data_IF_474757744520
#
_entry.id   IF_474757744520
#
_cell.length_a   1.000
_cell.length_b   1.000
_cell.length_c   1.000
_cell.angle_alpha   90.00
_cell.angle_beta   90.00
_cell.angle_gamma   90.00
#
_symmetry.space_group_name_H-M   'P 1'
#
loop_
_entity.id
_entity.type
_entity.pdbx_description
1 polymer ?
#
# COMPACT_ATOMS: atom_id res chain seq x y z
N UNK A 1 7.54 -1.82 -2.26
CA UNK A 1 6.21 -2.80 -1.81
C UNK A 1 5.04 -1.75 -1.29
N UNK A 2 3.94 -1.70 -0.46
CA UNK A 2 3.19 -1.20 0.05
C UNK A 2 2.17 -1.71 1.16
N UNK A 3 2.65 -1.48 2.19
CA UNK A 3 1.70 -2.63 3.46
C UNK A 3 0.17 -1.13 3.89
N UNK A 4 -0.78 -2.01 3.58
CA UNK A 4 -2.10 -1.25 3.81
C UNK A 4 -3.04 -1.67 4.63
N UNK A 5 -3.63 -1.28 6.00
CA UNK A 5 -4.08 -1.56 7.19
C UNK A 5 -3.47 -3.53 7.42
N UNK A 6 -1.96 -3.83 7.22
CA UNK A 6 -0.90 -4.75 7.92
C UNK A 6 -1.52 -5.99 6.33
N UNK A 7 -1.84 -4.97 5.09
CA UNK A 7 -1.80 -6.20 4.22
C UNK A 7 -0.96 -5.41 3.13
N UNK A 8 0.20 -6.94 2.96
CA UNK A 8 1.22 -6.59 1.93
C UNK A 8 0.87 -6.53 0.20
N UNK A 9 0.90 -5.23 0.02
CA UNK A 9 0.90 -5.50 -1.81
C UNK A 9 1.35 -4.63 -2.76
N UNK A 10 1.67 -5.17 -3.56
CA UNK A 10 1.79 -4.08 -5.25
C UNK A 10 1.38 -2.58 -5.69
N UNK A 11 2.44 -2.16 -5.44
CA UNK A 11 1.94 -0.34 -6.28
C UNK A 11 1.96 -1.11 -7.67
N UNK A 12 0.78 -0.62 -8.46
CA UNK A 12 0.80 -0.68 -9.81
C UNK A 12 0.83 0.55 -10.49
N UNK A 13 0.49 2.27 -10.11
CA UNK A 13 0.54 3.27 -10.50
C UNK A 13 0.58 4.50 -9.60
N UNK A 14 1.06 4.75 -9.72
CA UNK A 14 1.96 6.18 -8.78
C UNK A 14 1.40 7.43 -9.42
N UNK A 15 0.86 8.39 -9.17
CA UNK A 15 0.47 9.73 -9.15
C UNK A 15 1.09 10.76 -8.41
N UNK A 16 0.97 12.23 -8.76
CA UNK A 16 1.58 12.92 -7.84
C UNK A 16 0.82 12.78 -5.82
N UNK A 17 -0.14 12.39 -5.95
CA UNK A 17 -0.81 12.73 -4.32
C UNK A 17 -1.57 11.41 -4.04
N UNK A 18 -1.63 10.01 -5.70
CA UNK A 18 -2.59 9.02 -4.81
C UNK A 18 -1.68 8.10 -5.73
N UNK A 19 -1.63 6.35 -5.46
CA UNK A 19 -1.65 5.14 -5.81
C UNK A 19 -2.45 4.00 -6.15
N UNK A 20 -2.21 2.82 -7.13
CA UNK A 20 -3.32 2.26 -7.55
C UNK A 20 -2.58 0.71 -6.89
N UNK A 21 -3.56 0.04 -6.57
CA UNK A 21 -3.04 -1.22 -6.14
C UNK A 21 -3.97 -2.48 -6.82
N UNK A 22 -3.54 -3.42 -6.88
CA UNK A 22 -4.63 -4.59 -7.72
C UNK A 22 -4.75 -5.53 -5.67
N UNK A 23 -6.06 -5.97 -6.27
CA UNK A 23 -6.07 -6.85 -5.35
C UNK A 23 -6.75 -8.14 -6.09
N UNK A 24 -6.17 -9.58 -6.05
CA UNK A 24 -6.74 -10.81 -6.19
C UNK A 24 -8.32 -11.26 -5.21
N UNK A 25 -9.04 -12.09 -5.81
CA UNK A 25 -10.11 -12.30 -4.92
C UNK A 25 -9.99 -12.81 -3.88
N UNK A 26 -8.65 -14.13 -3.25
CA UNK A 26 -8.52 -14.13 -2.26
C UNK A 26 -8.13 -12.92 -1.25
N UNK A 27 -7.14 -12.10 -1.33
CA UNK A 27 -6.91 -10.53 -0.74
C UNK A 27 -8.02 -10.23 -0.27
N UNK A 28 -9.06 -10.16 -1.20
CA UNK A 28 -10.58 -9.23 -1.34
C UNK A 28 -10.89 -9.60 -0.44
N UNK A 29 -11.24 -11.42 -0.04
CA UNK A 29 -12.37 -12.11 0.57
C UNK A 29 -11.63 -12.30 2.03
N UNK A 30 -10.47 -12.53 2.33
CA UNK A 30 -9.53 -12.87 3.10
C UNK A 30 -9.59 -11.79 4.32
N UNK A 31 -9.36 -10.34 3.83
CA UNK A 31 -9.20 -9.35 4.69
C UNK A 31 -10.10 -8.18 4.92
N UNK A 32 -9.85 -7.18 5.75
CA UNK A 32 -11.01 -6.51 6.13
C UNK A 32 -10.91 -5.09 4.99
N UNK A 33 -10.04 -5.10 3.95
CA UNK A 33 -10.06 -4.54 2.47
C UNK A 33 -11.86 -4.14 2.08
N UNK A 34 -12.83 -5.74 1.98
CA UNK A 34 -13.84 -5.56 1.65
C UNK A 34 -15.19 -5.27 2.30
N UNK A 35 -14.81 -4.99 3.39
CA UNK A 35 -15.52 -4.23 4.51
C UNK A 35 -14.96 -2.30 4.39
N UNK A 36 -14.53 -1.90 3.86
CA UNK A 36 -13.71 -0.77 3.46
C UNK A 36 -14.12 0.11 2.30
N UNK A 37 -15.57 1.68 2.48
CA UNK A 37 -15.59 2.23 1.67
C UNK A 37 -15.03 3.37 1.09
N UNK A 38 -14.91 4.11 0.17
CA UNK A 38 -14.57 5.37 -0.23
C UNK A 38 -14.62 6.53 0.90
N UNK A 39 -13.64 7.34 1.35
CA UNK A 39 -13.32 7.98 2.22
C UNK A 39 -13.00 7.29 3.27
N UNK A 40 -12.96 6.38 3.69
CA UNK A 40 -12.46 5.44 4.99
C UNK A 40 -10.49 5.38 5.16
N UNK A 41 -10.49 5.52 6.39
CA UNK A 41 -9.00 5.76 7.06
C UNK A 41 -8.47 4.34 7.02
N UNK A 42 -7.22 4.02 6.37
CA UNK A 42 -6.56 2.85 6.66
C UNK A 42 -4.92 3.47 7.17
N UNK A 43 -4.06 2.37 7.83
CA UNK A 43 -3.29 2.57 8.20
C UNK A 43 -2.01 2.19 6.73
N UNK A 44 -1.01 3.04 6.48
CA UNK A 44 -0.35 2.88 5.72
C UNK A 44 1.18 2.88 6.45
N UNK A 45 1.84 1.29 5.40
CA UNK A 45 3.60 1.91 6.10
C UNK A 45 4.11 1.10 4.76
N UNK A 46 5.13 2.32 4.62
CA UNK A 46 6.10 2.22 3.50
C UNK A 46 7.14 1.15 3.81
N UNK A 47 7.34 0.85 2.61
CA UNK A 47 8.51 -0.58 2.80
C UNK A 47 9.60 0.00 3.14
N UNK A 48 10.37 -0.59 4.74
CA UNK A 48 11.55 -0.47 5.09
C UNK A 48 12.75 -0.22 3.87
N UNK A 49 12.91 -1.14 2.89
CA UNK A 49 14.09 -1.17 2.17
C UNK A 49 13.93 -0.03 1.21
N UNK A 50 12.96 0.89 0.90
CA UNK A 50 12.76 1.74 -0.08
C UNK A 50 12.75 3.15 1.12
N UNK A 51 12.38 2.94 2.46
CA UNK A 51 13.30 4.25 3.59
C UNK A 51 14.90 4.09 3.38
N UNK A 52 15.48 3.00 3.10
CA UNK A 52 16.59 3.22 3.47
C UNK A 52 17.82 3.36 2.12
N UNK A 53 16.82 3.28 1.23
CA UNK A 53 17.63 3.61 -0.38
C UNK A 53 17.62 4.94 -0.72
N UNK A 54 15.92 5.80 0.04
CA UNK A 54 16.26 7.36 -0.38
C UNK A 54 17.04 7.93 0.85
N UNK A 55 16.94 7.58 1.77
CA UNK A 55 18.19 7.65 2.79
C UNK A 55 19.78 7.50 2.56
N UNK A 56 20.32 6.47 1.82
CA UNK A 56 21.32 6.55 0.76
C UNK A 56 21.40 7.46 -0.27
N UNK A 57 20.60 7.59 -0.56
CA UNK A 57 20.35 8.46 -2.14
C UNK A 57 21.00 9.89 -1.98
N UNK A 58 20.28 9.93 -0.57
CA UNK A 58 19.99 11.39 0.01
C UNK A 58 21.45 12.07 0.70
N UNK A 59 22.60 11.05 0.18
CA UNK A 59 23.94 11.28 0.81
C UNK A 59 25.01 12.07 -0.77
#
# INVERSE_FOLDING_TARGET
FVTLDGISLTVNEITKDTFKVSIIPHTWENTNLQNKKIGDRINLETDIVARYIEKFLEK
#
